data_IF_049804695884
#
_entry.id   IF_049804695884
#
_cell.length_a   1.000
_cell.length_b   1.000
_cell.length_c   1.000
_cell.angle_alpha   90.00
_cell.angle_beta   90.00
_cell.angle_gamma   90.00
#
_symmetry.space_group_name_H-M   'P 1'
#
loop_
_entity.id
_entity.type
_entity.pdbx_description
1 polymer ?
#
# COMPACT_ATOMS: atom_id res chain seq x y z
N UNK A 1 -11.51 -29.87 -12.11
CA UNK A 1 -9.89 -29.62 -12.11
C UNK A 1 -9.99 -28.12 -12.73
N UNK A 2 -9.28 -27.78 -11.94
CA UNK A 2 -9.09 -26.19 -12.54
C UNK A 2 -7.31 -26.08 -13.28
N UNK A 3 -8.44 -25.24 -14.53
CA UNK A 3 -7.11 -25.01 -15.39
C UNK A 3 -6.78 -23.34 -15.80
N UNK A 4 -5.46 -23.35 -15.48
CA UNK A 4 -4.85 -22.34 -15.92
C UNK A 4 -3.93 -22.23 -17.00
N UNK A 5 -5.02 -22.45 -18.38
CA UNK A 5 -4.08 -22.17 -19.67
C UNK A 5 -3.37 -20.95 -20.27
N UNK A 6 -3.49 -19.22 -19.81
CA UNK A 6 -2.63 -18.71 -20.17
C UNK A 6 -3.44 -17.37 -19.23
N UNK A 7 -3.10 -16.04 -19.50
CA UNK A 7 -3.00 -15.07 -18.85
C UNK A 7 -4.12 -14.63 -19.65
N UNK A 8 -5.34 -14.09 -18.76
CA UNK A 8 -6.15 -13.22 -19.09
C UNK A 8 -6.09 -12.18 -19.93
N UNK A 9 -5.39 -10.84 -18.99
CA UNK A 9 -4.58 -9.91 -19.50
C UNK A 9 -3.03 -9.89 -19.32
N UNK A 10 -2.50 -9.38 -20.01
CA UNK A 10 -0.85 -8.81 -19.66
C UNK A 10 -0.54 -7.83 -20.08
N UNK A 11 -0.52 -7.06 -18.99
CA UNK A 11 0.48 -5.56 -19.25
C UNK A 11 1.55 -5.65 -19.72
N UNK A 12 2.00 -5.04 -20.77
CA UNK A 12 3.53 -5.12 -20.69
C UNK A 12 3.64 -3.62 -21.28
N UNK A 13 5.19 -3.02 -20.68
CA UNK A 13 5.86 -1.73 -21.19
C UNK A 13 5.60 -1.70 -22.75
N UNK A 14 5.33 -0.25 -23.31
CA UNK A 14 4.95 0.09 -24.41
C UNK A 14 6.65 0.16 -25.55
N UNK A 15 7.83 -0.20 -24.45
CA UNK A 15 8.87 -0.43 -25.28
C UNK A 15 9.88 -1.42 -24.28
N UNK A 16 10.47 -2.30 -25.02
CA UNK A 16 11.48 -3.21 -24.29
C UNK A 16 12.37 -2.54 -23.07
N UNK A 17 12.73 -1.34 -24.20
CA UNK A 17 14.04 -0.22 -22.95
C UNK A 17 13.27 0.39 -22.06
N UNK A 18 11.86 0.22 -22.05
CA UNK A 18 11.53 1.30 -20.57
C UNK A 18 10.97 -0.36 -19.52
N UNK A 19 11.51 -1.32 -19.71
CA UNK A 19 11.11 -2.35 -19.13
C UNK A 19 11.64 -2.19 -17.84
N UNK A 20 10.96 -2.77 -16.91
CA UNK A 20 11.44 -2.68 -14.73
C UNK A 20 10.70 -3.68 -14.25
N UNK A 21 11.53 -4.23 -13.71
CA UNK A 21 11.22 -5.28 -12.59
C UNK A 21 9.69 -4.97 -11.83
N UNK A 22 8.66 -5.61 -12.30
CA UNK A 22 7.49 -5.73 -11.28
C UNK A 22 7.72 -6.57 -9.93
N UNK A 23 8.17 -5.78 -9.02
CA UNK A 23 7.61 -6.50 -8.05
C UNK A 23 6.49 -6.59 -6.52
N UNK A 24 5.84 -5.62 -6.97
CA UNK A 24 4.60 -5.77 -6.15
C UNK A 24 3.66 -5.18 -6.91
N UNK A 25 2.57 -6.25 -5.89
CA UNK A 25 0.94 -6.39 -7.15
C UNK A 25 0.11 -5.94 -5.60
N UNK A 26 -1.13 -5.64 -6.18
CA UNK A 26 -2.35 -5.72 -5.67
C UNK A 26 -3.63 -5.26 -6.24
N UNK A 27 -5.01 -6.14 -5.78
CA UNK A 27 -6.32 -6.01 -6.48
C UNK A 27 -6.92 -4.68 -5.47
N UNK A 28 -7.36 -3.68 -6.17
CA UNK A 28 -8.49 -2.54 -5.29
C UNK A 28 -9.53 -2.24 -6.57
N UNK A 29 -10.40 -2.16 -5.71
CA UNK A 29 -12.07 -2.63 -5.76
C UNK A 29 -12.52 -3.43 -6.56
N UNK A 30 -12.04 -4.98 -5.92
CA UNK A 30 -12.36 -6.23 -6.63
C UNK A 30 -13.79 -6.68 -6.16
N UNK A 31 -14.33 -5.89 -5.67
CA UNK A 31 -15.66 -6.14 -4.96
C UNK A 31 -16.93 -6.28 -6.53
N UNK A 32 -16.25 -5.75 -7.58
CA UNK A 32 -17.32 -5.64 -8.41
C UNK A 32 -16.23 -5.80 -10.24
N UNK A 33 -16.92 -5.95 -11.05
CA UNK A 33 -16.10 -5.74 -12.60
C UNK A 33 -16.50 -4.38 -13.11
N UNK A 34 -16.71 -3.29 -12.98
CA UNK A 34 -17.01 -2.33 -13.13
C UNK A 34 -15.67 -1.17 -13.19
N UNK A 35 -15.36 -1.79 -11.63
CA UNK A 35 -14.15 -0.65 -11.31
C UNK A 35 -12.91 -1.17 -10.85
N UNK A 36 -13.03 -2.72 -10.99
CA UNK A 36 -11.87 -3.55 -10.39
C UNK A 36 -10.53 -3.09 -11.27
N UNK A 37 -9.50 -2.44 -10.20
CA UNK A 37 -8.35 -2.25 -10.48
C UNK A 37 -7.41 -2.75 -10.16
N UNK A 38 -5.59 -2.79 -10.57
CA UNK A 38 -4.92 -3.46 -9.95
C UNK A 38 -3.64 -2.33 -9.95
N UNK A 39 -2.74 -2.45 -8.62
CA UNK A 39 -1.40 -1.57 -8.68
C UNK A 39 -0.04 -2.29 -9.63
N UNK A 40 0.43 -1.87 -9.29
CA UNK A 40 2.00 -2.63 -9.45
C UNK A 40 2.31 -1.64 -9.37
N UNK A 41 3.88 -2.06 -8.83
CA UNK A 41 4.87 -1.27 -8.23
C UNK A 41 6.39 -2.18 -8.49
N UNK A 42 7.49 -1.07 -9.08
CA UNK A 42 8.46 -1.49 -9.74
C UNK A 42 9.61 -1.17 -9.08
N UNK A 43 10.60 -1.79 -9.64
CA UNK A 43 12.04 -1.25 -8.87
C UNK A 43 12.80 -0.35 -9.30
N UNK A 44 12.30 0.34 -10.13
CA UNK A 44 12.78 1.52 -9.99
C UNK A 44 11.44 3.24 -9.50
N UNK A 45 10.99 2.16 -9.04
CA UNK A 45 9.90 3.25 -7.79
C UNK A 45 8.83 3.98 -8.51
N UNK A 46 8.46 3.33 -10.21
CA UNK A 46 7.43 3.12 -10.57
C UNK A 46 6.03 2.57 -10.24
N UNK A 47 4.93 3.31 -9.89
CA UNK A 47 3.36 2.69 -9.00
C UNK A 47 2.83 2.95 -10.67
N UNK A 48 2.16 1.95 -10.82
CA UNK A 48 1.15 2.03 -11.83
C UNK A 48 -0.44 1.26 -11.67
N UNK A 49 -1.35 1.92 -11.57
CA UNK A 49 -2.66 1.93 -11.72
C UNK A 49 -3.80 1.57 -12.65
N UNK A 50 -3.64 0.47 -13.02
CA UNK A 50 -4.73 0.05 -13.79
C UNK A 50 -6.07 -0.49 -13.67
N UNK A 51 -6.70 0.12 -14.89
CA UNK A 51 -8.15 -0.24 -14.82
C UNK A 51 -8.33 -1.59 -15.95
N UNK A 52 -8.92 -2.46 -15.05
CA UNK A 52 -8.78 -3.58 -16.12
C UNK A 52 -10.09 -3.99 -16.81
N UNK A 53 -11.15 -2.79 -16.57
CA UNK A 53 -12.08 -2.92 -17.44
C UNK A 53 -11.67 -2.14 -18.93
N UNK A 54 -11.18 -1.29 -18.81
CA UNK A 54 -10.53 -0.54 -19.91
C UNK A 54 -9.25 -0.78 -20.68
N UNK A 55 -8.67 -1.61 -19.61
CA UNK A 55 -6.97 -2.09 -19.98
C UNK A 55 -6.20 -1.04 -20.00
N UNK A 56 -6.59 -0.34 -19.38
CA UNK A 56 -5.61 1.20 -19.51
C UNK A 56 -4.88 1.46 -17.87
N UNK A 57 -3.85 2.24 -17.95
CA UNK A 57 -3.28 2.82 -17.05
C UNK A 57 -4.05 4.25 -16.75
N UNK A 58 -4.55 4.34 -15.15
CA UNK A 58 -5.74 5.25 -14.94
C UNK A 58 -4.96 6.00 -14.15
N UNK A 59 -2.99 5.68 -13.29
CA UNK A 59 -2.53 7.16 -12.82
C UNK A 59 -1.31 6.25 -12.74
N UNK A 60 -0.05 6.87 -12.87
CA UNK A 60 1.29 6.70 -12.49
C UNK A 60 1.84 7.53 -11.90
N UNK A 61 2.48 7.34 -11.05
CA UNK A 61 3.44 8.14 -10.09
C UNK A 61 5.11 7.25 -9.95
N UNK A 62 5.62 8.02 -9.30
CA UNK A 62 7.09 7.59 -9.00
C UNK A 62 7.70 7.88 -7.62
N UNK A 63 7.78 6.54 -7.21
CA UNK A 63 8.53 6.83 -5.20
C UNK A 63 9.94 7.41 -5.12
N UNK A 64 10.34 7.28 -6.85
CA UNK A 64 12.02 7.57 -6.40
C UNK A 64 13.06 6.39 -6.33
N UNK A 65 12.55 5.35 -5.18
CA UNK A 65 12.95 4.21 -5.13
C UNK A 65 12.24 3.02 -5.06
N UNK A 66 12.83 1.80 -5.10
CA UNK A 66 12.04 0.53 -5.52
C UNK A 66 10.97 0.42 -4.82
N UNK A 67 10.00 -0.16 -5.19
CA UNK A 67 8.55 -0.35 -4.64
C UNK A 67 8.70 -2.19 -3.95
N UNK A 68 8.70 -2.12 -2.44
CA UNK A 68 8.71 -3.09 -2.11
C UNK A 68 7.22 -4.35 -1.85
N UNK A 69 6.21 -3.03 -1.62
CA UNK A 69 5.12 -3.35 -1.41
C UNK A 69 3.89 -2.62 -1.60
N UNK A 70 3.04 -2.77 -2.17
CA UNK A 70 1.88 -2.31 -2.12
C UNK A 70 0.38 -3.21 -1.53
N UNK A 71 -0.45 -1.96 -0.79
CA UNK A 71 -1.34 -2.60 -0.37
C UNK A 71 -2.72 -1.85 0.11
N UNK A 72 -3.81 -2.31 -0.92
CA UNK A 72 -5.33 -1.51 -0.43
C UNK A 72 -5.82 -1.78 0.92
N UNK A 73 -6.27 -0.55 1.86
CA UNK A 73 -7.20 -0.79 2.91
C UNK A 73 -7.96 -2.08 2.61
N UNK A 74 -8.81 -1.91 1.94
CA UNK A 74 -9.62 -2.82 1.68
C UNK A 74 -10.36 -3.48 0.10
N UNK A 75 -9.90 -4.60 -0.63
CA UNK A 75 -9.93 -4.93 -1.89
C UNK A 75 -11.47 -5.44 -2.07
N UNK A 76 -12.22 -5.85 -0.97
CA UNK A 76 -13.68 -6.08 -1.47
C UNK A 76 -14.71 -5.00 -0.86
N UNK A 77 -14.03 -3.84 -0.89
CA UNK A 77 -15.31 -2.58 -1.13
C UNK A 77 -14.14 -1.38 -1.93
N UNK A 78 -15.05 -0.40 -1.73
CA UNK A 78 -14.85 0.54 -2.53
C UNK A 78 -12.92 0.99 -1.95
N UNK A 79 -11.85 1.57 -2.92
CA UNK A 79 -10.64 1.60 -2.01
C UNK A 79 -10.25 3.01 -1.61
N UNK A 80 -9.89 3.08 -0.54
CA UNK A 80 -9.84 4.39 -0.03
C UNK A 80 -8.59 5.24 0.42
N UNK A 81 -7.57 3.76 0.56
CA UNK A 81 -6.22 4.59 0.67
C UNK A 81 -5.22 3.23 0.24
N UNK A 82 -4.03 3.61 -0.67
CA UNK A 82 -3.00 2.67 -1.06
C UNK A 82 -1.51 2.51 -0.26
N UNK A 83 -1.25 1.91 0.52
CA UNK A 83 0.23 2.27 1.45
C UNK A 83 1.32 1.54 0.44
N UNK A 84 2.18 2.11 -0.06
CA UNK A 84 3.09 1.94 -0.90
C UNK A 84 4.63 2.10 -0.10
N UNK A 85 5.19 1.26 -0.24
CA UNK A 85 6.96 1.06 0.60
C UNK A 85 7.73 0.76 -0.11
N UNK A 86 8.74 1.34 0.25
CA UNK A 86 10.19 1.57 -0.76
C UNK A 86 11.45 0.97 0.13
N UNK A 87 12.30 0.71 -0.84
CA UNK A 87 13.70 0.38 -0.58
C UNK A 87 14.35 1.53 0.51
N UNK A 88 14.03 2.37 0.45
CA UNK A 88 14.36 3.84 1.06
C UNK A 88 13.39 4.07 2.58
N UNK A 89 13.22 3.21 3.36
CA UNK A 89 13.18 3.48 4.45
C UNK A 89 11.55 4.30 4.29
N UNK A 90 11.15 4.43 3.72
CA UNK A 90 9.51 5.18 3.73
C UNK A 90 8.44 4.41 3.03
N UNK A 91 7.36 4.92 3.56
CA UNK A 91 6.21 4.46 2.66
C UNK A 91 5.31 5.86 2.49
N UNK A 92 5.08 5.60 1.07
CA UNK A 92 3.78 6.47 0.79
C UNK A 92 2.29 6.16 1.30
N UNK A 93 1.27 6.86 1.59
CA UNK A 93 0.10 6.52 1.78
C UNK A 93 -0.91 7.93 1.24
N UNK A 94 -1.72 6.62 -0.07
CA UNK A 94 -2.34 7.61 -1.03
C UNK A 94 -3.68 7.52 -0.30
N UNK A 95 -4.43 9.06 -0.56
CA UNK A 95 -5.73 9.24 -0.85
C UNK A 95 -6.51 8.73 -1.53
N UNK A 96 -7.17 7.60 -2.05
CA UNK A 96 -7.56 7.15 -3.65
C UNK A 96 -8.82 7.99 -4.00
N UNK A 97 -9.61 8.66 -2.89
CA UNK A 97 -10.69 9.17 -2.94
C UNK A 97 -10.92 10.87 -3.35
N UNK A 98 -9.10 11.39 -3.86
CA UNK A 98 -8.89 12.56 -4.08
C UNK A 98 -8.03 12.73 -5.66
N UNK A 99 -8.43 11.90 -6.68
CA UNK A 99 -8.20 12.21 -7.81
C UNK A 99 -8.40 12.86 -8.46
N UNK A 100 -7.16 13.89 -9.09
CA UNK A 100 -7.13 14.86 -9.63
C UNK A 100 -6.54 14.67 -11.21
N UNK A 101 -6.69 15.13 -11.98
CA UNK A 101 -6.44 14.78 -13.52
C UNK A 101 -5.27 15.21 -13.83
N UNK A 102 -4.45 16.47 -13.42
CA UNK A 102 -3.09 16.57 -13.24
C UNK A 102 -2.50 16.61 -12.28
N UNK A 103 -2.57 16.60 -10.80
CA UNK A 103 -1.88 15.95 -9.61
C UNK A 103 -1.76 14.77 -9.02
N UNK A 104 -2.51 13.98 -9.64
CA UNK A 104 -2.85 12.77 -9.31
C UNK A 104 -3.48 12.40 -7.94
N UNK A 105 -3.08 11.80 -7.00
CA UNK A 105 -3.55 11.57 -5.54
C UNK A 105 -2.93 12.04 -4.82
N UNK A 106 -3.79 12.88 -3.88
CA UNK A 106 -3.25 13.17 -2.29
C UNK A 106 -2.49 12.25 -2.29
N UNK A 107 -1.00 12.22 -1.25
CA UNK A 107 -0.60 11.55 -0.38
C UNK A 107 0.25 12.01 0.45
N UNK A 108 0.34 11.21 1.77
CA UNK A 108 1.78 11.51 2.55
C UNK A 108 2.94 10.62 2.51
N UNK A 109 3.90 11.24 2.43
CA UNK A 109 5.51 10.37 2.69
C UNK A 109 5.75 10.34 3.92
N UNK A 110 6.22 9.08 4.84
CA UNK A 110 6.44 9.11 5.80
C UNK A 110 7.71 8.07 6.16
N UNK A 111 9.11 8.30 7.00
CA UNK A 111 9.71 7.70 7.33
C UNK A 111 9.75 6.30 8.43
N UNK A 112 9.40 5.58 7.74
CA UNK A 112 8.91 4.27 8.55
C UNK A 112 10.16 3.91 9.40
N UNK A 113 11.30 3.19 9.16
CA UNK A 113 12.06 2.67 9.53
C UNK A 113 13.45 3.18 9.18
N UNK A 114 14.99 3.09 10.26
CA UNK A 114 16.07 3.13 9.45
C UNK A 114 16.52 2.04 8.67
N UNK A 115 16.14 1.28 7.83
CA UNK A 115 16.08 0.82 6.92
C UNK A 115 15.20 0.20 5.64
N UNK A 116 15.45 -0.62 4.76
CA UNK A 116 14.19 -0.98 3.93
C UNK A 116 13.16 -1.39 4.45
N UNK A 117 11.80 -0.41 3.89
CA UNK A 117 10.67 -0.87 4.58
C UNK A 117 10.13 -2.32 3.57
N UNK A 118 9.91 -3.26 3.80
CA UNK A 118 9.62 -4.59 3.06
C UNK A 118 8.47 -5.32 2.78
N UNK A 119 7.27 -4.37 3.99
CA UNK A 119 5.79 -4.54 3.80
C UNK A 119 5.33 -3.89 4.54
N UNK A 120 3.87 -3.78 3.95
CA UNK A 120 2.60 -2.69 5.06
C UNK A 120 1.37 -4.03 4.23
N UNK A 121 0.75 -3.98 5.68
CA UNK A 121 -0.77 -4.60 5.39
C UNK A 121 -1.87 -3.58 6.74
N UNK A 122 -2.87 -3.34 6.07
CA UNK A 122 -3.69 -2.80 6.59
C UNK A 122 -4.31 -4.16 7.43
N UNK A 123 -5.22 -3.68 9.01
CA UNK A 123 -5.96 -4.08 9.54
C UNK A 123 -7.25 -4.28 8.96
N UNK A 124 -7.73 -6.10 9.19
CA UNK A 124 -8.81 -6.09 8.01
C UNK A 124 -10.23 -5.48 9.21
N UNK A 125 -10.07 -5.08 10.40
CA UNK A 125 -11.17 -5.08 11.21
C UNK A 125 -11.69 -3.24 11.44
N UNK A 126 -9.98 -2.76 10.76
CA UNK A 126 -10.13 -1.04 10.86
C UNK A 126 -8.58 -0.77 9.29
N UNK A 127 -9.87 -0.25 8.75
CA UNK A 127 -9.48 0.05 7.03
C UNK A 127 -7.95 1.38 7.72
N UNK A 128 -8.48 2.44 8.73
CA UNK A 128 -7.15 3.34 8.67
C UNK A 128 -6.13 3.13 9.94
N UNK A 129 -6.23 1.83 10.19
CA UNK A 129 -4.84 0.95 10.69
C UNK A 129 -4.31 0.26 10.13
N UNK A 130 -2.72 0.61 10.00
CA UNK A 130 -1.76 -0.33 9.14
C UNK A 130 -0.44 -0.41 9.34
N UNK A 131 0.14 -1.74 9.56
CA UNK A 131 1.21 -2.17 10.06
C UNK A 131 2.81 -1.51 8.43
N UNK A 132 3.55 -2.04 9.17
CA UNK A 132 4.97 -2.14 8.38
C UNK A 132 5.64 -2.89 9.06
N UNK A 133 6.65 -3.53 8.31
CA UNK A 133 7.71 -4.23 8.83
C UNK A 133 8.79 -3.95 8.33
N UNK A 134 9.91 -3.60 8.73
CA UNK A 134 11.40 -2.97 7.96
C UNK A 134 12.42 -3.84 8.42
N UNK A 135 13.54 -3.65 7.47
CA UNK A 135 14.79 -4.83 7.10
C UNK A 135 15.41 -5.02 8.77
N UNK A 136 15.45 -3.90 9.77
CA UNK A 136 16.01 -4.24 10.95
C UNK A 136 15.14 -4.78 12.03
N UNK A 137 14.22 -5.84 11.27
CA UNK A 137 12.89 -6.02 12.22
C UNK A 137 12.17 -5.26 12.88
N UNK A 138 12.24 -4.15 12.84
CA UNK A 138 11.18 -2.86 12.94
C UNK A 138 10.06 -3.61 12.97
N UNK A 139 9.01 -3.39 13.74
CA UNK A 139 7.36 -3.56 13.36
C UNK A 139 6.85 -2.35 13.83
N UNK A 140 6.47 -1.47 13.35
CA UNK A 140 5.07 -0.47 13.73
C UNK A 140 3.75 -0.08 13.10
N UNK A 141 3.23 0.44 13.52
CA UNK A 141 1.66 0.25 13.58
C UNK A 141 1.46 1.81 13.57
N UNK A 142 0.42 2.23 12.29
CA UNK A 142 0.15 3.44 11.98
C UNK A 142 -1.35 3.44 12.13
N UNK A 143 -1.73 4.95 11.89
CA UNK A 143 -2.88 4.95 11.90
C UNK A 143 -3.33 6.38 10.54
N UNK A 144 -3.81 6.17 9.76
CA UNK A 144 -4.43 7.24 9.03
C UNK A 144 -5.52 8.67 9.61
N UNK A 145 -5.12 9.44 9.56
CA UNK A 145 -6.07 10.82 10.06
C UNK A 145 -6.96 11.28 8.70
N UNK A 146 -8.19 11.02 8.63
CA UNK A 146 -8.54 12.07 7.45
C UNK A 146 -8.28 13.66 7.80
N UNK A 147 -7.85 14.22 6.82
CA UNK A 147 -8.19 15.87 6.55
C UNK A 147 -9.82 16.08 7.16
N UNK A 148 -9.59 17.38 7.93
CA UNK A 148 -10.92 18.45 8.24
C UNK A 148 -11.54 18.45 7.03
N UNK A 149 -10.81 18.70 5.58
CA UNK A 149 -11.41 19.80 4.49
C UNK A 149 -10.02 18.77 3.54
N UNK A 150 -11.27 18.06 2.38
CA UNK A 150 -10.79 17.32 1.83
C UNK A 150 -10.11 17.67 0.11
N UNK A 151 -11.07 19.21 0.62
CA UNK A 151 -10.50 20.11 -0.98
C UNK A 151 -9.68 20.74 -0.49
N UNK A 152 -8.36 20.89 -1.12
CA UNK A 152 -6.97 22.06 -1.03
C UNK A 152 -7.12 23.00 -1.75
N UNK A 153 -6.25 23.73 -2.14
CA UNK A 153 -6.38 25.35 -3.04
C UNK A 153 -6.25 24.68 -4.79
N UNK A 154 -6.64 25.20 -5.05
CA UNK A 154 -6.38 25.26 -6.62
C UNK A 154 -5.59 24.63 -7.39
N UNK A 155 -5.10 23.42 -7.78
CA UNK A 155 -3.58 22.85 -8.80
C UNK A 155 -3.54 23.63 -9.88
N UNK A 156 -2.79 22.77 -10.60
CA UNK A 156 -1.98 23.45 -11.89
C UNK A 156 -3.54 23.58 -13.22
N UNK A 157 -4.03 23.49 -12.88
CA UNK A 157 -5.44 23.48 -14.01
C UNK A 157 -6.44 24.32 -13.37
N UNK A 158 -6.26 24.76 -12.35
CA UNK A 158 -7.48 25.19 -11.71
C UNK A 158 -8.55 24.86 -11.10
N UNK A 159 -8.15 23.63 -11.32
CA UNK A 159 -9.55 22.84 -10.37
C UNK A 159 -9.05 22.14 -9.04
N UNK A 160 -9.85 22.24 -7.68
CA UNK A 160 -9.82 21.98 -6.67
C UNK A 160 -8.75 20.46 -6.28
N UNK A 161 -7.72 20.58 -5.54
CA UNK A 161 -6.47 19.43 -5.35
C UNK A 161 -6.94 18.95 -4.44
N UNK A 162 -7.05 18.04 -4.13
CA UNK A 162 -7.39 17.10 -2.75
C UNK A 162 -6.45 17.09 -1.44
N UNK A 163 -6.75 16.56 -0.44
CA UNK A 163 -5.85 17.13 0.66
C UNK A 163 -5.50 15.97 1.47
N UNK A 164 -4.19 15.25 1.56
CA UNK A 164 -3.88 13.58 1.82
C UNK A 164 -4.39 14.37 3.52
N UNK A 165 -4.53 13.36 4.33
CA UNK A 165 -4.61 13.21 6.04
C UNK A 165 -3.28 13.45 6.52
N UNK A 166 -2.79 12.96 7.76
CA UNK A 166 -1.97 12.42 8.35
C UNK A 166 -1.75 10.71 8.75
N UNK A 167 -0.27 10.79 9.15
CA UNK A 167 0.10 9.84 10.21
C UNK A 167 0.40 9.41 11.05
N UNK A 168 -0.85 9.15 11.80
CA UNK A 168 0.13 8.67 13.34
C UNK A 168 0.57 7.13 13.65
N UNK A 169 2.15 7.39 14.17
CA UNK A 169 2.52 6.35 14.22
C UNK A 169 1.64 5.80 16.22
N UNK A 170 1.50 5.15 16.31
CA UNK A 170 0.26 3.94 17.19
C UNK A 170 1.30 3.03 18.03
N UNK A 171 2.65 2.82 17.56
CA UNK A 171 3.42 1.86 18.35
C UNK A 171 4.49 1.51 16.97
N UNK A 172 5.87 1.46 17.76
CA UNK A 172 7.40 0.86 17.10
C UNK A 172 7.64 0.09 18.11
N UNK A 173 8.27 -1.26 17.85
CA UNK A 173 9.16 -2.38 18.08
C UNK A 173 9.68 -2.96 17.70
N UNK A 174 11.17 -3.38 17.85
CA UNK A 174 12.08 -4.37 17.26
C UNK A 174 11.41 -5.48 17.67
N UNK A 175 10.84 -6.29 16.89
CA UNK A 175 10.45 -7.87 17.26
C UNK A 175 11.30 -9.13 16.89
N UNK A 176 12.39 -8.45 15.40
CA UNK A 176 13.10 -9.34 14.90
C UNK A 176 14.88 -9.01 15.11
N UNK A 177 15.42 -9.77 14.77
CA UNK A 177 16.87 -8.93 14.57
C UNK A 177 17.06 -9.02 12.97
N UNK A 178 16.30 -9.35 12.11
CA UNK A 178 16.07 -9.81 10.74
C UNK A 178 15.26 -8.91 10.24
N UNK A 179 15.26 -8.27 8.98
CA UNK A 179 14.61 -8.22 8.24
C UNK A 179 12.79 -8.96 8.43
N UNK A 180 11.90 -8.18 8.51
CA UNK A 180 10.45 -8.97 8.44
C UNK A 180 9.91 -8.61 6.99
N UNK A 181 10.22 -9.76 6.26
CA UNK A 181 9.52 -9.86 4.79
C UNK A 181 8.01 -10.79 4.05
N UNK A 182 7.30 -11.63 5.44
CA UNK A 182 6.15 -11.55 5.16
C UNK A 182 5.21 -11.14 6.46
N UNK A 183 4.08 -10.61 6.59
CA UNK A 183 3.09 -10.95 7.54
C UNK A 183 1.98 -10.90 7.24
N UNK A 184 0.84 -11.25 8.24
CA UNK A 184 -0.74 -11.52 7.39
C UNK A 184 -1.54 -11.19 9.12
N UNK A 185 -2.76 -10.35 9.19
CA UNK A 185 -3.36 -10.13 10.32
C UNK A 185 -4.66 -11.33 10.14
N UNK A 186 -4.96 -12.08 10.89
CA UNK A 186 -5.84 -12.84 11.01
C UNK A 186 -7.05 -12.15 10.60
N UNK A 187 -8.29 -12.32 9.75
CA UNK A 187 -9.37 -11.55 9.62
C UNK A 187 -10.67 -11.80 10.39
N UNK A 188 -10.39 -12.94 10.81
CA UNK A 188 -11.87 -13.22 12.05
C UNK A 188 -11.17 -12.61 13.55
N UNK A 189 -9.86 -12.46 14.08
CA UNK A 189 -9.12 -12.26 14.73
C UNK A 189 -9.18 -10.87 15.19
N UNK A 190 -9.48 -9.62 15.65
CA UNK A 190 -8.73 -8.23 15.77
C UNK A 190 -7.59 -8.66 16.86
N UNK A 191 -6.14 -8.35 15.75
CA UNK A 191 -4.78 -7.85 16.48
C UNK A 191 -4.42 -9.23 16.12
N UNK A 192 -5.11 -10.87 16.08
CA UNK A 192 -3.90 -11.69 15.76
C UNK A 192 -3.21 -11.77 14.29
N UNK A 193 -1.56 -11.96 14.59
CA UNK A 193 -1.40 -11.71 13.25
C UNK A 193 0.07 -12.88 13.30
N UNK A 194 1.10 -12.86 12.37
CA UNK A 194 1.88 -13.84 12.18
C UNK A 194 2.63 -13.49 11.66
N UNK A 195 4.30 -13.12 11.49
CA UNK A 195 5.00 -12.75 10.71
C UNK A 195 5.73 -13.81 10.72
N UNK A 196 6.55 -13.55 9.54
CA UNK A 196 7.83 -14.52 9.09
C UNK A 196 9.34 -13.47 9.15
N UNK A 197 10.08 -13.72 9.48
CA UNK A 197 11.97 -12.91 9.00
C UNK A 197 12.86 -13.93 8.63
N UNK A 198 14.03 -13.25 8.53
CA UNK A 198 15.13 -13.91 7.80
C UNK A 198 15.95 -14.41 8.69
N UNK A 199 15.76 -14.27 10.19
CA UNK A 199 16.15 -15.14 11.49
C UNK A 199 15.63 -16.67 11.11
N UNK A 200 15.01 -16.96 10.55
CA UNK A 200 14.50 -18.29 10.22
C UNK A 200 13.52 -18.54 11.61
N UNK A 201 13.12 -17.42 11.58
CA UNK A 201 11.29 -17.47 12.68
C UNK A 201 10.48 -17.29 11.83
N UNK A 202 9.05 -17.73 12.55
CA UNK A 202 7.69 -17.58 11.99
C UNK A 202 7.38 -17.41 13.84
N UNK A 203 6.69 -16.36 14.11
CA UNK A 203 6.25 -15.50 15.07
C UNK A 203 4.50 -14.84 14.72
N UNK A 204 3.66 -15.73 16.23
CA UNK A 204 2.27 -15.44 16.15
C UNK A 204 2.03 -14.62 17.83
N UNK A 205 1.44 -13.75 16.91
CA UNK A 205 0.99 -12.47 18.65
C UNK A 205 -0.33 -11.90 18.49
N UNK A 206 -0.14 -10.88 19.08
CA UNK A 206 -1.93 -10.43 19.67
C UNK A 206 -1.09 -8.80 19.78
N UNK A 207 -1.37 -7.76 18.69
CA UNK A 207 -1.26 -6.47 19.22
C UNK A 207 -3.00 -6.15 20.01
N UNK A 208 -2.90 -5.71 21.24
CA UNK A 208 -4.04 -5.35 21.99
C UNK A 208 -4.30 -3.53 21.76
N UNK A 209 -5.22 -3.10 22.88
CA UNK A 209 -5.60 -2.00 22.21
C UNK A 209 -5.98 -1.30 21.43
N UNK A 210 -6.14 -1.72 20.28
CA UNK A 210 -6.41 -1.37 18.95
C UNK A 210 -7.39 -0.52 18.99
N UNK A 211 -8.61 -1.01 19.81
CA UNK A 211 -9.89 0.19 20.49
C UNK A 211 -10.05 1.21 20.77
N UNK A 212 -8.67 1.70 21.58
CA UNK A 212 -8.35 2.52 22.21
C UNK A 212 -8.40 3.60 20.92
N UNK A 213 -7.91 3.94 19.79
CA UNK A 213 -7.26 4.42 18.55
C UNK A 213 -8.33 4.59 17.38
N UNK A 214 -10.06 3.80 17.81
CA UNK A 214 -11.04 3.91 16.97
C UNK A 214 -11.55 5.59 17.37
#
# INVERSE_FOLDING_TARGET
MLRVSHAVVTLNPDKASSARDCWAVAFGNSYNDEERSVVAGFDNGDIKLYDLRTNAIRYEDNCKNGVTSVHFDRPDIEMNKLVVTTLESKFRCYDMRTQHPADGFAHVTERAHRSTVWIAKHLPQDRDIFMTGGGNGGFNIYRYRYPQNRVGKHGRDGAPVGVAGSVELLNSRVISTQPIVSFDWSPDREGLCCMSSLDQTLRVFIVTKLEKHR
#
